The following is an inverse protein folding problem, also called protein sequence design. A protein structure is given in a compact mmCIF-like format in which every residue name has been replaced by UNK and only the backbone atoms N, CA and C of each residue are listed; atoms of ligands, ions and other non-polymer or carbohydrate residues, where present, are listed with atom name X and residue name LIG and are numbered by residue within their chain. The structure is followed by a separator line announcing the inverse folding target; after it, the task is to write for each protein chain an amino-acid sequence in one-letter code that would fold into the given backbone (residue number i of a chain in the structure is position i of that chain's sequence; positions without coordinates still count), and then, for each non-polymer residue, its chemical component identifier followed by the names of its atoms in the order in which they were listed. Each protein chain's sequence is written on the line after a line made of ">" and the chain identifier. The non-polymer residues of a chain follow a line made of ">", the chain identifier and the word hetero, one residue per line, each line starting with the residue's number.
data_IF_482939484642
#
_entry.id   IF_482939484642
#
_cell.length_a   1.000
_cell.length_b   1.000
_cell.length_c   1.000
_cell.angle_alpha   90.00
_cell.angle_beta   90.00
_cell.angle_gamma   90.00
#
_symmetry.space_group_name_H-M   'P 1'
#
loop_
_entity.id
_entity.type
_entity.pdbx_description
1 polymer ?
#
# COMPACT_ATOMS: atom_id res chain seq x y z
N UNK A 1 -18.18 0.04 -4.50
CA UNK A 1 -17.30 -1.60 -4.28
C UNK A 1 -17.37 -1.89 -2.66
N UNK A 2 -18.45 -2.84 -2.45
CA UNK A 2 -17.86 -3.59 -1.16
C UNK A 2 -17.09 -4.13 -1.25
N UNK A 3 -16.50 -3.92 0.03
CA UNK A 3 -15.13 -4.69 0.46
C UNK A 3 -15.15 -6.36 0.46
N UNK A 4 -13.92 -6.68 0.38
CA UNK A 4 -14.41 -8.41 -0.01
C UNK A 4 -13.75 -8.49 1.28
N UNK A 5 -14.14 -10.04 2.13
CA UNK A 5 -14.02 -10.79 3.11
C UNK A 5 -13.18 -10.58 3.75
N UNK A 6 -11.82 -10.17 2.59
CA UNK A 6 -10.10 -10.68 3.28
C UNK A 6 -9.41 -9.35 3.54
N UNK A 7 -10.12 -7.93 2.70
CA UNK A 7 -9.30 -6.81 2.96
C UNK A 7 -9.68 -6.73 4.76
N UNK A 8 -8.84 -6.24 5.16
CA UNK A 8 -8.73 -5.17 6.44
C UNK A 8 -9.78 -4.19 7.12
N UNK A 9 -10.39 -4.62 7.95
CA UNK A 9 -11.32 -3.42 8.42
C UNK A 9 -10.67 -2.08 7.96
N UNK A 10 -11.51 -1.30 7.12
CA UNK A 10 -10.59 0.27 6.72
C UNK A 10 -10.66 1.30 8.00
N UNK A 11 -11.08 0.64 9.33
CA UNK A 11 -11.65 1.34 10.29
C UNK A 11 -10.64 0.99 11.24
N UNK A 12 -9.77 0.18 11.38
CA UNK A 12 -9.22 -0.19 12.37
C UNK A 12 -8.08 0.60 13.42
N UNK A 13 -7.54 1.10 14.46
CA UNK A 13 -7.19 1.76 15.09
C UNK A 13 -5.41 1.56 14.95
N UNK A 14 -5.16 0.41 14.62
CA UNK A 14 -3.91 -0.22 14.22
C UNK A 14 -3.65 -0.16 12.24
N UNK A 15 -3.47 1.01 11.85
CA UNK A 15 -3.03 1.05 10.07
C UNK A 15 -1.61 0.41 10.45
N UNK A 16 -1.93 -0.96 9.49
CA UNK A 16 -1.06 -1.64 9.03
C UNK A 16 -0.17 -1.06 8.10
N UNK A 17 0.89 -0.06 8.15
CA UNK A 17 1.63 0.35 7.49
C UNK A 17 2.23 -0.59 6.30
N UNK A 18 1.59 -1.06 4.94
CA UNK A 18 2.46 -1.73 3.88
C UNK A 18 2.44 -1.23 2.95
N UNK A 19 2.56 0.30 2.59
CA UNK A 19 3.15 0.25 1.02
C UNK A 19 4.34 -0.09 1.00
N UNK A 20 4.99 -1.27 0.47
CA UNK A 20 6.19 -1.46 -0.76
C UNK A 20 5.62 -0.69 -1.70
N UNK A 21 6.56 -0.23 -2.12
CA UNK A 21 6.37 0.51 -3.36
C UNK A 21 5.84 -0.45 -4.86
N UNK A 22 5.39 -1.44 -4.68
CA UNK A 22 4.43 -2.59 -4.90
C UNK A 22 3.46 -2.67 -4.03
N UNK A 23 2.16 -3.23 -5.24
CA UNK A 23 0.97 -3.63 -5.05
C UNK A 23 0.78 -4.82 -5.17
N UNK A 24 -0.26 -6.24 -5.21
CA UNK A 24 -0.32 -7.46 -5.63
C UNK A 24 -0.80 -8.15 -4.68
N UNK A 25 -1.16 -9.09 -5.15
CA UNK A 25 -1.76 -10.36 -4.67
C UNK A 25 -0.99 -11.45 -3.95
N UNK A 26 -0.65 -11.93 -2.87
CA UNK A 26 -0.02 -12.81 -2.21
C UNK A 26 -0.48 -14.05 -1.48
N UNK A 27 0.23 -14.87 -1.94
CA UNK A 27 -0.28 -16.25 -1.90
C UNK A 27 -0.25 -17.06 -0.14
N UNK A 28 -1.08 -16.84 0.36
CA UNK A 28 -0.91 -17.56 2.02
C UNK A 28 -1.44 -19.08 2.34
N UNK A 29 -0.93 -19.29 3.47
CA UNK A 29 -1.64 -20.74 3.79
C UNK A 29 -2.07 -20.70 4.99
N UNK A 30 -3.52 -20.96 5.76
CA UNK A 30 -4.12 -20.45 6.83
C UNK A 30 -4.03 -21.32 7.52
N UNK A 31 -3.45 -20.86 8.89
CA UNK A 31 -3.00 -21.54 10.13
C UNK A 31 -4.22 -22.62 11.02
N UNK A 32 -5.47 -22.11 10.59
CA UNK A 32 -6.22 -23.15 11.15
C UNK A 32 -6.45 -24.88 10.02
N UNK A 33 -5.43 -24.93 9.18
CA UNK A 33 -5.07 -26.52 8.55
C UNK A 33 -4.46 -27.50 9.68
N UNK A 34 -4.75 -28.55 9.04
CA UNK A 34 -3.91 -29.96 9.49
C UNK A 34 -2.60 -29.81 8.97
N UNK A 35 -1.72 -29.90 9.95
CA UNK A 35 -0.35 -29.66 9.59
C UNK A 35 0.09 -30.57 8.16
N UNK A 36 -0.25 -31.66 7.81
CA UNK A 36 -0.18 -32.27 6.54
C UNK A 36 -1.12 -31.19 5.59
N UNK A 37 -2.02 -30.95 5.46
CA UNK A 37 -2.52 -29.96 4.98
C UNK A 37 -1.61 -28.62 4.53
N UNK A 38 -0.77 -27.97 5.96
CA UNK A 38 -0.50 -26.61 5.33
C UNK A 38 0.72 -27.30 5.00
N UNK A 39 1.42 -28.32 4.82
CA UNK A 39 2.52 -28.85 3.72
C UNK A 39 2.49 -29.18 2.61
N UNK A 40 0.75 -29.68 2.28
CA UNK A 40 0.39 -30.17 0.93
C UNK A 40 0.18 -28.37 -0.04
N UNK A 41 -0.15 -27.25 1.12
CA UNK A 41 -0.67 -26.09 1.03
C UNK A 41 0.64 -25.32 0.14
N UNK A 42 1.35 -25.55 1.23
CA UNK A 42 3.01 -24.92 1.05
C UNK A 42 3.78 -25.42 -0.50
N UNK A 43 3.75 -26.64 -0.40
CA UNK A 43 4.49 -27.23 -1.58
C UNK A 43 3.66 -26.75 -2.86
N UNK A 44 2.57 -27.11 -3.28
CA UNK A 44 1.85 -26.18 -4.13
C UNK A 44 2.51 -24.57 -4.56
N UNK A 45 2.01 -23.74 -3.08
CA UNK A 45 2.79 -22.20 -3.43
C UNK A 45 4.03 -22.56 -4.31
N UNK A 46 5.14 -23.44 -3.87
CA UNK A 46 6.26 -23.32 -3.63
C UNK A 46 6.15 -23.72 -5.38
N UNK A 47 5.73 -24.82 -5.75
CA UNK A 47 5.68 -25.37 -7.42
C UNK A 47 5.03 -24.22 -7.93
N UNK A 48 3.61 -23.70 -8.16
CA UNK A 48 3.51 -22.36 -8.48
C UNK A 48 4.11 -21.19 -8.75
N UNK A 49 5.77 -21.05 -7.81
CA UNK A 49 6.82 -19.84 -7.33
C UNK A 49 7.92 -20.04 -8.51
N UNK A 50 7.86 -21.45 -8.64
CA UNK A 50 9.67 -22.19 -8.67
C UNK A 50 9.00 -22.81 -10.22
N UNK A 51 8.07 -23.29 -10.61
CA UNK A 51 8.08 -24.18 -11.98
C UNK A 51 7.63 -23.20 -13.00
N UNK A 52 8.63 -23.15 -13.76
CA UNK A 52 8.77 -22.42 -15.11
C UNK A 52 7.62 -22.42 -15.73
N UNK A 53 6.71 -23.89 -16.11
CA UNK A 53 5.95 -24.29 -16.66
C UNK A 53 4.56 -24.18 -15.85
N UNK A 54 4.41 -23.13 -14.48
CA UNK A 54 3.41 -22.70 -13.80
C UNK A 54 2.10 -21.45 -14.11
N UNK A 55 1.50 -22.30 -15.36
CA UNK A 55 0.79 -21.21 -16.22
C UNK A 55 0.35 -20.18 -16.11
N UNK A 56 0.78 -18.98 -15.57
CA UNK A 56 0.56 -17.79 -15.47
C UNK A 56 1.25 -17.33 -16.56
N UNK A 57 -0.28 -16.65 -17.77
CA UNK A 57 0.31 -15.70 -18.49
C UNK A 57 1.00 -14.60 -18.42
N UNK A 58 1.89 -15.02 -19.81
CA UNK A 58 3.28 -14.00 -19.82
C UNK A 58 2.82 -12.10 -19.24
N UNK A 59 3.59 -11.68 -18.38
CA UNK A 59 3.49 -10.20 -17.96
C UNK A 59 2.08 -10.14 -16.90
N UNK A 60 1.47 -11.71 -16.19
CA UNK A 60 0.87 -11.63 -15.02
C UNK A 60 1.92 -11.68 -13.89
N UNK A 61 2.89 -12.24 -13.41
CA UNK A 61 3.58 -12.35 -12.44
C UNK A 61 4.65 -10.99 -12.76
N UNK A 62 5.19 -10.28 -11.89
CA UNK A 62 5.78 -9.37 -11.13
C UNK A 62 7.27 -10.09 -10.86
N UNK A 63 8.28 -9.60 -10.77
CA UNK A 63 9.61 -10.06 -10.58
C UNK A 63 9.80 -10.00 -9.41
N UNK A 64 9.76 -11.23 -8.20
CA UNK A 64 9.72 -10.96 -6.44
C UNK A 64 10.90 -11.55 -6.00
N UNK A 65 12.19 -11.96 -7.60
CA UNK A 65 13.22 -12.58 -6.73
C UNK A 65 14.54 -11.34 -7.59
N UNK A 66 15.38 -11.82 -7.24
CA UNK A 66 16.60 -11.20 -8.12
C UNK A 66 16.89 -11.43 -9.45
N UNK A 67 16.88 -13.33 -9.04
CA UNK A 67 16.80 -13.83 -10.05
C UNK A 67 15.99 -13.25 -11.19
N UNK A 68 14.66 -13.37 -11.00
CA UNK A 68 13.83 -12.90 -11.61
C UNK A 68 14.11 -11.90 -13.32
N UNK A 69 15.06 -10.93 -12.72
CA UNK A 69 15.64 -9.77 -13.07
C UNK A 69 15.97 -10.39 -14.89
N UNK A 70 16.50 -11.61 -14.51
CA UNK A 70 17.08 -12.17 -15.90
C UNK A 70 16.57 -12.86 -17.08
N UNK A 71 15.22 -12.85 -16.42
CA UNK A 71 13.55 -13.73 -17.15
C UNK A 71 13.13 -12.82 -18.13
N UNK A 72 13.25 -11.83 -18.67
CA UNK A 72 12.57 -10.59 -19.44
C UNK A 72 11.29 -10.90 -20.30
N UNK A 73 11.53 -12.41 -21.05
CA UNK A 73 10.43 -13.36 -21.98
C UNK A 73 9.37 -13.75 -21.27
N UNK A 74 9.44 -14.01 -19.65
CA UNK A 74 9.06 -14.38 -19.12
C UNK A 74 7.52 -13.87 -18.36
N UNK A 75 8.82 -12.66 -17.84
CA UNK A 75 7.95 -11.49 -16.78
C UNK A 75 6.85 -10.45 -17.48
N UNK A 76 7.80 -10.14 -18.51
CA UNK A 76 7.59 -8.77 -19.52
C UNK A 76 6.19 -9.28 -19.89
N UNK A 77 5.21 -8.79 -20.39
CA UNK A 77 4.00 -9.12 -20.97
C UNK A 77 4.26 -8.87 -22.20
N UNK A 78 3.14 -9.58 -23.44
CA UNK A 78 3.74 -10.27 -25.46
C UNK A 78 3.58 -8.20 -25.50
N UNK A 79 3.56 -7.58 -25.14
CA UNK A 79 3.49 -5.82 -25.71
C UNK A 79 4.20 -5.16 -25.64
N UNK A 80 5.63 -5.80 -25.45
CA UNK A 80 6.68 -5.13 -25.52
C UNK A 80 7.71 -6.40 -26.27
N UNK A 81 8.22 -5.09 -26.98
CA UNK A 81 9.40 -5.81 -28.05
C UNK A 81 10.83 -6.46 -27.31
N UNK A 82 11.63 -6.89 -27.51
CA UNK A 82 12.10 -8.12 -26.71
C UNK A 82 13.43 -7.22 -25.70
N UNK A 83 13.64 -5.59 -26.81
CA UNK A 83 14.44 -4.92 -26.32
C UNK A 83 14.07 -4.04 -24.81
N UNK A 84 12.77 -3.77 -25.25
CA UNK A 84 11.59 -3.46 -24.09
C UNK A 84 11.51 -3.92 -22.61
N UNK A 85 11.58 -5.31 -22.70
CA UNK A 85 11.20 -6.30 -21.32
C UNK A 85 12.51 -6.22 -21.18
N UNK A 86 13.70 -6.06 -21.34
CA UNK A 86 14.89 -5.92 -20.88
C UNK A 86 15.08 -4.37 -20.28
N UNK A 87 14.75 -3.32 -20.95
CA UNK A 87 14.68 -2.23 -20.03
C UNK A 87 13.38 -2.20 -19.05
N UNK A 88 12.14 -2.64 -19.00
CA UNK A 88 11.22 -2.92 -18.06
C UNK A 88 11.51 -3.30 -16.69
N UNK A 89 12.10 -4.42 -17.23
CA UNK A 89 12.94 -5.26 -15.98
C UNK A 89 14.02 -4.94 -15.11
N UNK A 90 15.11 -4.13 -15.97
CA UNK A 90 15.89 -3.30 -15.06
C UNK A 90 15.63 -2.06 -14.45
N UNK A 91 14.32 -1.32 -14.93
CA UNK A 91 13.69 -0.08 -14.62
C UNK A 91 12.78 -0.94 -13.12
N UNK A 92 11.80 -2.20 -13.24
CA UNK A 92 11.27 -2.96 -12.11
C UNK A 92 11.86 -3.51 -11.31
N UNK A 93 13.47 -3.80 -11.36
CA UNK A 93 14.37 -3.91 -10.23
C UNK A 93 15.21 -3.20 -9.59
N UNK A 94 15.09 -1.36 -10.69
CA UNK A 94 15.59 -0.17 -9.77
C UNK A 94 14.38 0.25 -8.76
N UNK A 95 13.75 0.09 -8.55
CA UNK A 95 12.20 0.11 -8.27
C UNK A 95 12.51 -0.68 -7.51
N UNK A 96 12.16 -1.66 -7.22
CA UNK A 96 12.44 -3.08 -5.92
C UNK A 96 13.10 -2.24 -5.12
N UNK A 97 14.61 -2.79 -5.34
CA UNK A 97 15.40 -2.29 -5.03
C UNK A 97 15.55 -1.03 -4.06
N UNK A 98 14.52 0.29 -4.50
CA UNK A 98 14.44 1.58 -3.84
C UNK A 98 13.85 1.41 -2.47
N UNK A 99 14.25 1.62 -1.10
CA UNK A 99 13.99 1.36 0.00
C UNK A 99 13.59 2.17 0.56
N UNK A 100 13.36 3.38 -0.15
CA UNK A 100 12.29 4.50 0.32
C UNK A 100 11.21 4.50 0.51
N UNK A 101 10.41 3.65 1.90
CA UNK A 101 9.08 2.98 1.99
C UNK A 101 8.19 5.00 1.41
N UNK A 102 7.47 4.32 0.33
CA UNK A 102 6.29 5.21 0.11
C UNK A 102 5.58 5.35 1.03
N UNK A 103 5.80 5.82 2.31
CA UNK A 103 4.38 5.62 3.33
C UNK A 103 3.06 6.06 3.20
N UNK A 104 2.33 5.02 2.86
CA UNK A 104 1.03 5.12 3.08
C UNK A 104 0.68 5.80 4.33
N UNK A 105 0.12 6.99 4.22
CA UNK A 105 -0.85 8.01 5.07
C UNK A 105 -1.54 7.13 6.05
N UNK A 106 -0.95 6.69 7.41
CA UNK A 106 -0.96 5.83 7.93
C UNK A 106 -1.88 6.43 9.25
N UNK A 107 -2.96 6.84 9.10
CA UNK A 107 -4.11 7.23 9.75
C UNK A 107 -5.65 7.24 9.85
N UNK A 108 -6.04 7.10 10.63
CA UNK A 108 -7.60 6.65 11.04
C UNK A 108 -8.34 7.49 10.03
N UNK A 109 -9.28 7.10 9.23
CA UNK A 109 -10.10 7.88 8.55
C UNK A 109 -9.97 8.21 6.75
N UNK A 110 -8.21 7.17 6.74
CA UNK A 110 -7.59 7.42 5.67
C UNK A 110 -8.02 7.71 4.05
N UNK A 111 -9.04 7.22 3.92
CA UNK A 111 -10.29 7.11 2.52
C UNK A 111 -10.63 8.52 2.48
N UNK A 112 -10.88 9.25 3.60
CA UNK A 112 -11.45 10.90 3.45
C UNK A 112 -10.38 11.27 3.18
N UNK A 113 -9.01 11.79 3.41
CA UNK A 113 -7.74 12.23 3.07
C UNK A 113 -7.54 11.70 1.55
N UNK A 114 -7.52 11.01 1.35
CA UNK A 114 -7.13 9.90 -0.51
C UNK A 114 -8.29 10.61 -1.22
N UNK A 115 -9.64 10.59 -0.58
CA UNK A 115 -10.32 11.14 -1.29
C UNK A 115 -9.94 12.86 -2.02
N UNK A 116 -9.91 13.77 -1.22
CA UNK A 116 -9.78 14.82 -1.22
C UNK A 116 -8.40 15.14 -2.17
N UNK A 117 -7.41 14.25 -2.06
CA UNK A 117 -6.04 14.64 -3.10
C UNK A 117 -6.57 14.04 -4.23
N UNK A 118 -7.14 12.89 -4.33
CA UNK A 118 -7.35 12.12 -5.42
C UNK A 118 -8.48 13.50 -6.68
N UNK A 119 -9.60 14.45 -5.78
CA UNK A 119 -10.26 14.99 -5.96
C UNK A 119 -9.43 16.47 -6.71
N UNK A 120 -8.73 16.79 -5.64
CA UNK A 120 -7.54 18.04 -6.16
C UNK A 120 -6.49 17.56 -7.51
N UNK A 121 -6.08 16.17 -7.50
CA UNK A 121 -5.07 15.67 -8.79
C UNK A 121 -6.05 15.96 -9.97
N UNK A 122 -7.19 15.16 -9.93
CA UNK A 122 -8.25 15.21 -10.88
C UNK A 122 -8.67 16.61 -11.27
N UNK A 123 -8.54 17.82 -10.48
CA UNK A 123 -9.21 19.32 -11.17
C UNK A 123 -7.59 19.86 -11.30
N UNK A 124 -6.42 19.37 -10.94
CA UNK A 124 -5.45 19.91 -11.59
C UNK A 124 -5.19 19.17 -12.94
N UNK A 125 -5.38 18.26 -13.41
CA UNK A 125 -5.24 17.74 -14.59
C UNK A 125 -6.86 18.04 -15.01
N UNK A 126 -7.22 18.57 -14.93
CA UNK A 126 -9.13 19.49 -16.06
C UNK A 126 -8.61 20.54 -16.15
N UNK A 127 -7.07 21.32 -15.01
CA UNK A 127 -7.31 22.99 -15.44
C UNK A 127 -5.77 23.17 -15.41
N UNK A 128 -4.87 23.03 -16.36
CA UNK A 128 -3.12 23.04 -16.49
C UNK A 128 -3.23 24.28 -16.14
N UNK A 129 -3.87 25.43 -16.29
CA UNK A 129 -3.20 26.77 -16.46
C UNK A 129 -3.30 27.30 -15.16
N UNK A 130 -3.86 26.82 -13.96
CA UNK A 130 -3.87 26.89 -12.83
C UNK A 130 -2.51 26.37 -11.92
N UNK A 131 -2.07 27.60 -10.45
CA UNK A 131 -1.05 27.20 -10.14
C UNK A 131 -0.56 25.95 -9.23
N UNK A 132 -0.33 25.55 -9.36
CA UNK A 132 -0.29 24.26 -7.98
C UNK A 132 -0.69 24.44 -6.66
N UNK A 133 -0.02 25.19 -6.29
CA UNK A 133 -0.14 25.85 -4.89
C UNK A 133 -1.97 26.25 -4.62
N UNK A 134 -2.53 26.52 -5.63
CA UNK A 134 -4.08 26.65 -5.35
C UNK A 134 -4.71 25.47 -4.22
N UNK A 135 -4.05 24.47 -5.63
CA UNK A 135 -5.03 23.05 -5.65
C UNK A 135 -4.35 22.98 -3.69
N UNK A 136 -3.16 22.50 -3.92
CA UNK A 136 -2.30 22.14 -2.07
C UNK A 136 -2.85 22.76 -1.37
N UNK A 137 -3.02 24.19 -1.61
CA UNK A 137 -3.66 24.82 -0.71
C UNK A 137 -5.11 24.41 -0.10
N UNK A 138 -5.94 24.16 -0.81
CA UNK A 138 -7.17 23.40 -0.92
C UNK A 138 -7.22 22.32 0.28
N UNK A 139 -6.68 21.22 -0.47
CA UNK A 139 -6.20 20.08 0.07
C UNK A 139 -5.90 19.99 1.44
N UNK A 140 -4.77 21.15 1.65
CA UNK A 140 -4.32 21.44 3.27
C UNK A 140 -5.75 21.72 4.01
N UNK A 141 -6.28 22.55 3.33
CA UNK A 141 -7.39 23.33 4.78
C UNK A 141 -9.08 21.79 4.54
N UNK A 142 -9.06 21.07 3.88
CA UNK A 142 -10.07 20.02 3.93
C UNK A 142 -9.73 18.80 4.72
N UNK A 143 -8.05 18.91 4.46
CA UNK A 143 -7.33 18.10 5.86
C UNK A 143 -7.60 18.33 6.97
N UNK A 144 -7.46 19.59 7.29
CA UNK A 144 -7.73 20.23 8.82
C UNK A 144 -8.64 19.80 9.42
N UNK A 145 -10.10 20.27 8.43
CA UNK A 145 -11.76 19.50 8.48
C UNK A 145 -11.61 18.21 8.70
N UNK A 146 -10.67 17.43 8.25
CA UNK A 146 -10.95 16.27 8.51
C UNK A 146 -10.52 15.64 10.10
N UNK A 147 -9.63 16.09 10.27
CA UNK A 147 -8.79 16.16 11.51
C UNK A 147 -9.50 16.33 12.59
N UNK A 148 -9.92 17.31 12.64
CA UNK A 148 -11.27 18.12 13.50
C UNK A 148 -12.36 17.33 13.55
N UNK A 149 -12.90 17.04 12.58
CA UNK A 149 -14.19 15.62 12.69
C UNK A 149 -13.44 14.60 13.17
N UNK A 150 -12.62 13.86 13.32
CA UNK A 150 -11.83 13.12 13.87
C UNK A 150 -11.77 13.39 15.40
N UNK A 151 -11.32 14.15 15.95
CA UNK A 151 -10.34 15.33 16.74
C UNK A 151 -8.96 14.53 16.95
N UNK A 152 -8.08 15.95 16.96
CA UNK A 152 -6.58 15.67 17.24
C UNK A 152 -6.24 15.23 18.17
N UNK A 153 -6.41 15.01 18.91
CA UNK A 153 -6.12 13.82 19.81
C UNK A 153 -5.70 12.30 19.37
N UNK A 154 -7.07 11.87 18.70
CA UNK A 154 -7.22 10.63 18.14
C UNK A 154 -6.91 10.35 16.70
N UNK A 155 -6.57 11.29 16.26
CA UNK A 155 -5.63 11.53 14.77
C UNK A 155 -4.30 11.19 14.92
N UNK A 156 -3.66 12.10 16.14
CA UNK A 156 -2.42 11.94 16.74
C UNK A 156 -1.98 10.67 17.58
N UNK A 157 -2.96 10.14 17.81
CA UNK A 157 -3.06 9.17 18.19
C UNK A 157 -2.82 7.59 17.50
N UNK A 158 -3.79 7.78 16.41
CA UNK A 158 -3.51 6.62 15.40
C UNK A 158 -2.00 7.03 14.89
N UNK A 159 -2.05 7.92 14.28
CA UNK A 159 -0.78 8.52 13.67
C UNK A 159 0.50 7.76 14.45
N UNK A 160 0.58 7.63 15.67
CA UNK A 160 1.60 7.01 16.80
C UNK A 160 1.32 5.71 16.68
N UNK A 161 0.59 5.14 17.18
CA UNK A 161 -0.40 3.74 17.00
C UNK A 161 0.46 2.82 15.65
N UNK A 162 0.47 4.26 14.31
CA UNK A 162 0.54 3.52 12.92
C UNK A 162 2.31 3.14 13.46
N UNK A 163 3.41 3.92 13.74
CA UNK A 163 4.37 3.77 13.43
C UNK A 163 4.93 3.08 15.02
N UNK A 164 4.15 2.24 15.73
CA UNK A 164 4.53 1.09 16.64
C UNK A 164 4.59 2.04 17.85
N UNK A 165 4.48 3.33 18.07
CA UNK A 165 4.15 4.03 19.09
C UNK A 165 3.04 3.94 20.65
N UNK A 166 3.20 4.66 21.42
CA UNK A 166 2.51 4.59 22.43
C UNK A 166 1.78 5.83 22.24
N UNK A 167 0.26 5.57 22.52
CA UNK A 167 -0.56 7.37 22.37
C UNK A 167 0.18 8.29 23.36
N UNK A 168 0.02 9.34 22.74
CA UNK A 168 0.52 10.23 23.86
C UNK A 168 -0.64 10.39 24.78
N UNK A 169 0.22 10.34 26.05
CA UNK A 169 -0.70 10.67 27.25
C UNK A 169 -1.60 11.77 27.57
N UNK A 170 -2.73 11.86 27.75
CA UNK A 170 -3.64 13.17 27.67
C UNK A 170 -3.24 13.73 29.06
N UNK A 171 -3.04 15.17 28.53
CA UNK A 171 -2.89 16.11 29.77
C UNK A 171 -3.47 15.89 30.90
N UNK A 172 -2.75 15.29 32.04
CA UNK A 172 -3.90 15.59 33.39
C UNK A 172 -4.93 16.76 33.15
N UNK A 173 -5.82 16.31 33.27
CA UNK A 173 -6.68 17.62 34.46
C UNK A 173 -6.29 18.52 35.41
N UNK A 174 -6.28 19.38 35.14
CA UNK A 174 -6.11 20.23 36.64
C UNK A 174 -6.79 19.31 37.82
N UNK A 175 -6.28 19.40 38.72
CA UNK A 175 -6.40 18.87 39.58
C UNK A 175 -7.07 19.88 40.47
N UNK A 176 -8.21 19.91 40.77
CA UNK A 176 -8.91 20.82 41.67
C UNK A 176 -8.33 20.96 43.03
N UNK A 177 -7.46 21.95 43.45
CA UNK A 177 -7.10 22.15 44.70
C UNK A 177 -8.22 22.35 45.99
N UNK A 178 -8.38 21.49 46.60
CA UNK A 178 -9.00 21.30 47.88
C UNK A 178 -8.62 22.66 48.57
#
# INVERSE_FOLDING_TARGET
>A
PTLRSWEAPRESPVNHVALTGFDGLCAVVSQDLSEEAALLAWNMLQTLTLDEDALLPPGIPSPVRESDLTRPELLAGPALEPIERGEYLATVGRSLRNRQLVLEMPVIGREKFLAVLTDAVQQGLAQPDLPGSDFTNGVAKKWIEIQQQIGIETFRDSCRISHGLKPALPKKSPVPLK
#
